data_IF_059315414146
#
_entry.id   IF_059315414146
#
_cell.length_a   1.000
_cell.length_b   1.000
_cell.length_c   1.000
_cell.angle_alpha   90.00
_cell.angle_beta   90.00
_cell.angle_gamma   90.00
#
_symmetry.space_group_name_H-M   'P 1'
#
loop_
_entity.id
_entity.type
_entity.pdbx_description
1 polymer ?
#
# COMPACT_ATOMS: atom_id res chain seq x y z
N UNK A 1 -43.89 -30.16 9.42
CA UNK A 1 -43.75 -29.13 10.26
C UNK A 1 -42.28 -28.58 10.38
N UNK A 2 -41.77 -29.41 10.89
CA UNK A 2 -40.09 -30.09 11.17
C UNK A 2 -39.25 -29.50 9.87
N UNK A 3 -39.70 -30.51 9.21
CA UNK A 3 -38.39 -30.32 7.85
C UNK A 3 -38.67 -28.67 7.14
N UNK A 4 -39.74 -27.64 7.51
CA UNK A 4 -39.70 -26.45 6.82
C UNK A 4 -39.07 -25.38 7.81
N UNK A 5 -38.71 -25.88 9.36
CA UNK A 5 -38.29 -25.45 9.92
C UNK A 5 -36.70 -25.42 10.21
N UNK A 6 -36.09 -26.74 9.85
CA UNK A 6 -34.88 -26.66 9.40
C UNK A 6 -34.44 -26.79 7.82
N UNK A 7 -35.17 -26.61 7.27
CA UNK A 7 -35.03 -26.05 5.90
C UNK A 7 -34.20 -24.53 5.69
N UNK A 8 -35.67 -24.18 6.97
CA UNK A 8 -35.48 -22.52 6.85
C UNK A 8 -34.39 -22.02 8.02
N UNK A 9 -34.09 -22.94 8.53
CA UNK A 9 -32.73 -22.31 9.99
C UNK A 9 -31.59 -22.78 8.81
N UNK A 10 -31.33 -23.82 7.74
CA UNK A 10 -30.32 -24.51 7.30
C UNK A 10 -30.04 -22.81 6.31
N UNK A 11 -30.82 -22.13 5.46
CA UNK A 11 -30.92 -21.28 4.72
C UNK A 11 -30.16 -20.07 5.39
N UNK A 12 -30.92 -19.50 6.21
CA UNK A 12 -30.31 -18.50 7.06
C UNK A 12 -28.97 -18.35 7.98
N UNK A 13 -28.45 -20.03 8.11
CA UNK A 13 -27.47 -20.22 8.64
C UNK A 13 -25.96 -20.08 7.04
N UNK A 14 -26.38 -20.55 6.05
CA UNK A 14 -25.99 -20.18 4.87
C UNK A 14 -25.52 -19.17 4.19
N UNK A 15 -26.58 -17.67 4.39
CA UNK A 15 -26.61 -16.90 4.43
C UNK A 15 -25.80 -15.74 5.25
N UNK A 16 -25.78 -16.20 6.18
CA UNK A 16 -25.00 -15.38 7.51
C UNK A 16 -23.59 -15.79 6.61
N UNK A 17 -23.24 -17.10 6.18
CA UNK A 17 -21.80 -17.30 6.08
C UNK A 17 -21.53 -16.19 5.15
N UNK A 18 -22.00 -15.63 3.90
CA UNK A 18 -22.01 -15.05 2.69
C UNK A 18 -22.07 -13.55 2.78
N UNK A 19 -21.93 -13.54 4.00
CA UNK A 19 -21.66 -11.45 4.25
C UNK A 19 -20.31 -11.38 4.75
N UNK A 20 -19.19 -10.56 3.87
CA UNK A 20 -18.00 -10.26 4.13
C UNK A 20 -17.32 -10.91 3.48
N UNK A 21 -16.79 -10.77 2.29
CA UNK A 21 -15.71 -10.47 1.45
C UNK A 21 -15.83 -8.84 2.12
N UNK A 22 -14.35 -9.16 3.23
CA UNK A 22 -13.84 -8.12 3.61
C UNK A 22 -13.82 -7.29 2.16
N UNK A 23 -14.80 -5.75 2.56
CA UNK A 23 -14.57 -5.02 0.64
C UNK A 23 -12.67 -4.58 1.85
N UNK A 24 -11.94 -4.38 0.89
CA UNK A 24 -11.00 -4.12 1.01
C UNK A 24 -11.10 -2.65 0.30
N UNK A 25 -11.41 -1.99 1.24
CA UNK A 25 -10.94 -0.61 1.15
C UNK A 25 -9.62 -0.87 1.30
N UNK A 26 -9.46 -0.65 -0.45
CA UNK A 26 -7.94 -0.48 -0.63
C UNK A 26 -8.34 0.93 -0.96
N UNK A 27 -7.99 1.85 0.74
CA UNK A 27 -7.59 3.07 0.67
C UNK A 27 -6.17 2.59 0.54
N UNK A 28 -5.67 1.92 -0.56
CA UNK A 28 -4.45 2.06 -0.76
C UNK A 28 -3.14 2.90 -1.81
N UNK A 29 -4.35 3.78 -2.06
CA UNK A 29 -3.89 4.88 -2.81
C UNK A 29 -4.44 6.04 -1.09
N UNK A 30 -3.46 5.70 -0.53
CA UNK A 30 -3.49 7.33 0.21
C UNK A 30 -2.66 8.20 0.07
N UNK A 31 -3.81 8.91 -0.71
CA UNK A 31 -2.84 9.69 -1.54
C UNK A 31 -1.65 10.64 -0.94
N UNK A 32 -0.24 10.10 -1.25
CA UNK A 32 1.24 10.31 -0.27
C UNK A 32 1.42 11.29 -0.55
N UNK A 33 0.43 12.20 0.01
CA UNK A 33 1.05 13.80 -0.04
C UNK A 33 1.93 14.48 0.43
N UNK A 34 3.19 14.30 -0.32
CA UNK A 34 4.37 14.64 0.00
C UNK A 34 4.79 15.60 -1.44
N UNK A 35 5.53 17.02 -0.63
CA UNK A 35 5.76 17.94 -1.47
C UNK A 35 7.28 17.05 -2.37
N UNK A 36 7.62 17.25 -3.48
CA UNK A 36 8.81 17.02 -4.17
C UNK A 36 9.19 18.41 -4.95
N UNK A 37 10.82 18.63 -4.71
CA UNK A 37 11.34 19.64 -5.31
C UNK A 37 11.54 19.58 -6.68
N UNK A 38 11.21 20.54 -7.53
CA UNK A 38 11.63 20.36 -8.74
C UNK A 38 12.65 20.42 -9.45
N UNK A 39 14.19 20.29 -8.82
CA UNK A 39 15.52 20.57 -8.53
C UNK A 39 15.90 19.30 -9.21
N UNK A 40 16.62 18.71 -9.65
CA UNK A 40 17.36 17.81 -10.01
C UNK A 40 18.81 17.40 -9.63
N UNK A 41 18.59 16.38 -8.68
CA UNK A 41 20.32 16.33 -7.79
C UNK A 41 19.79 14.96 -7.47
N UNK A 42 20.23 14.19 -8.44
CA UNK A 42 20.31 12.33 -8.52
C UNK A 42 20.84 12.23 -7.65
N UNK A 43 20.07 10.81 -5.99
CA UNK A 43 20.75 10.30 -5.10
C UNK A 43 20.18 8.26 -5.39
N UNK A 44 21.35 8.00 -4.87
CA UNK A 44 21.46 6.63 -4.75
C UNK A 44 20.91 6.20 -3.22
N UNK A 45 19.88 5.58 -3.02
CA UNK A 45 18.81 5.16 -1.89
C UNK A 45 19.78 3.87 -1.48
N UNK A 46 19.85 3.33 -0.68
CA UNK A 46 20.04 2.76 0.27
C UNK A 46 19.37 0.92 -0.21
N UNK A 47 18.32 0.88 -0.80
CA UNK A 47 17.63 0.49 -1.56
C UNK A 47 17.87 0.10 -3.17
N UNK A 48 19.37 0.66 -3.53
CA UNK A 48 20.09 0.26 -5.05
C UNK A 48 18.66 1.26 -5.80
N UNK A 49 18.07 1.95 -5.83
CA UNK A 49 16.98 2.82 -6.36
C UNK A 49 17.37 4.33 -6.29
N UNK A 50 17.46 4.60 -7.81
CA UNK A 50 18.32 6.23 -7.92
C UNK A 50 16.61 6.93 -7.96
N UNK A 51 17.23 8.01 -7.10
CA UNK A 51 15.77 9.54 -6.80
C UNK A 51 16.17 10.56 -7.85
N UNK A 52 15.77 11.20 -7.88
CA UNK A 52 15.63 12.44 -8.84
C UNK A 52 16.36 13.83 -7.90
N UNK A 53 15.84 13.36 -6.64
CA UNK A 53 16.68 14.77 -5.38
C UNK A 53 16.27 13.64 -4.29
N UNK A 54 17.02 14.36 -3.34
CA UNK A 54 16.90 13.80 -2.06
C UNK A 54 15.64 13.87 -1.55
N UNK A 55 14.63 14.81 -1.75
CA UNK A 55 13.18 15.12 -1.42
C UNK A 55 12.22 14.18 -1.42
N UNK A 56 12.69 13.56 -3.12
CA UNK A 56 12.03 12.31 -3.83
C UNK A 56 12.08 10.87 -2.95
N UNK A 57 13.21 10.65 -2.60
CA UNK A 57 14.30 9.83 -2.15
C UNK A 57 13.64 9.82 -0.41
N UNK A 58 13.16 11.02 0.14
CA UNK A 58 12.78 10.83 1.70
C UNK A 58 10.99 10.49 1.46
N UNK A 59 10.41 11.41 0.20
CA UNK A 59 9.26 10.97 -0.03
C UNK A 59 8.63 9.45 -0.49
N UNK A 60 9.48 8.63 -1.11
CA UNK A 60 9.25 7.39 -1.20
C UNK A 60 9.61 6.67 0.23
N UNK A 61 10.46 7.18 1.17
CA UNK A 61 10.48 6.74 2.13
C UNK A 61 9.25 6.79 3.41
N UNK A 62 8.82 7.59 2.80
CA UNK A 62 7.26 8.27 4.03
C UNK A 62 5.96 7.73 3.35
N UNK A 63 6.19 7.29 2.05
CA UNK A 63 4.86 6.82 1.53
C UNK A 63 4.94 5.00 1.44
N UNK A 64 5.91 4.33 1.35
CA UNK A 64 6.19 2.89 1.44
C UNK A 64 6.24 2.99 2.83
N UNK A 65 6.30 3.42 3.19
CA UNK A 65 6.94 3.42 5.20
C UNK A 65 8.12 2.42 5.53
N UNK A 66 8.87 2.65 4.14
CA UNK A 66 10.35 1.76 4.37
C UNK A 66 11.35 2.48 4.57
N UNK A 67 12.44 1.92 5.07
CA UNK A 67 13.71 2.70 5.69
C UNK A 67 14.47 2.79 4.25
N UNK A 68 14.38 4.01 3.85
CA UNK A 68 15.18 4.36 2.53
C UNK A 68 16.20 5.39 2.69
N UNK A 69 17.59 5.30 2.96
CA UNK A 69 18.62 6.16 3.28
C UNK A 69 19.53 6.51 2.01
N UNK A 70 19.87 7.46 2.08
CA UNK A 70 20.85 8.17 1.01
C UNK A 70 22.23 7.48 0.99
N UNK A 71 22.34 6.57 0.15
CA UNK A 71 23.89 6.03 0.05
C UNK A 71 24.40 6.69 -0.44
N UNK A 72 24.74 7.41 -1.60
CA UNK A 72 25.80 8.27 -2.32
C UNK A 72 25.02 8.78 -3.16
N UNK A 73 25.28 10.26 -3.60
CA UNK A 73 25.25 11.12 -4.73
C UNK A 73 25.18 10.65 -5.91
N UNK A 74 24.65 11.29 -6.82
CA UNK A 74 24.18 10.23 -8.44
C UNK A 74 23.63 8.91 -8.54
N UNK A 75 23.46 8.73 -9.49
CA UNK A 75 22.80 7.87 -9.81
C UNK A 75 23.04 6.29 -9.27
N UNK A 76 22.35 5.14 -8.61
CA UNK A 76 23.12 3.93 -8.87
C UNK A 76 23.83 3.44 -9.95
N UNK A 77 24.75 2.79 -9.69
CA UNK A 77 25.38 2.07 -10.00
C UNK A 77 26.06 0.21 -10.05
N UNK A 78 25.19 -0.21 -10.71
CA UNK A 78 24.94 -1.60 -10.45
C UNK A 78 26.14 -2.74 -9.93
#
# INVERSE_FOLDING_TARGET
>A
MIKLSLFLALVVLLSISFQVEAVRLDEGTTDCLCPVTADIFYVCGSNGSTYTNPTSLRCAAFCTGRRITKSYDGWCRS
#
